data_IF_858398549739
#
_entry.id   IF_858398549739
#
_cell.length_a   1.000
_cell.length_b   1.000
_cell.length_c   1.000
_cell.angle_alpha   90.00
_cell.angle_beta   90.00
_cell.angle_gamma   90.00
#
_symmetry.space_group_name_H-M   'P 1'
#
loop_
_entity.id
_entity.type
_entity.pdbx_description
1 polymer ?
#
# COMPACT_ATOMS: atom_id res chain seq x y z
N UNK A 1 -1.69 18.81 -10.02
CA UNK A 1 -1.78 18.37 -11.58
C UNK A 1 -1.75 19.31 -12.44
N UNK A 2 -1.44 18.55 -14.07
CA UNK A 2 -1.05 19.57 -15.04
C UNK A 2 -2.32 20.44 -15.69
N UNK A 3 -2.02 21.54 -15.18
CA UNK A 3 -3.97 22.29 -15.59
C UNK A 3 -3.77 22.67 -16.77
N UNK A 4 -2.72 22.30 -17.96
CA UNK A 4 -2.91 22.73 -19.28
C UNK A 4 -3.31 21.27 -19.88
N UNK A 5 -2.64 20.22 -19.53
CA UNK A 5 -3.38 18.76 -19.97
C UNK A 5 -5.17 18.54 -19.56
N UNK A 6 -5.41 19.04 -18.52
CA UNK A 6 -6.92 19.00 -17.78
C UNK A 6 -7.66 19.84 -19.09
N UNK A 7 -7.42 21.27 -19.15
CA UNK A 7 -8.01 22.14 -20.16
C UNK A 7 -7.86 21.93 -21.13
N UNK A 8 -6.98 21.14 -21.38
CA UNK A 8 -6.70 20.65 -23.51
C UNK A 8 -7.80 19.55 -23.51
N UNK A 9 -7.97 18.27 -22.38
CA UNK A 9 -8.17 16.86 -22.80
C UNK A 9 -9.57 16.54 -21.90
N UNK A 10 -9.94 17.74 -21.12
CA UNK A 10 -10.89 17.39 -20.04
C UNK A 10 -10.84 15.79 -19.04
N UNK A 11 -11.79 15.67 -19.13
CA UNK A 11 -11.48 14.09 -18.42
C UNK A 11 -10.60 12.66 -19.12
N UNK A 12 -10.27 13.35 -20.26
CA UNK A 12 -8.89 12.13 -20.65
C UNK A 12 -7.69 12.52 -20.41
N UNK A 13 -7.13 13.58 -19.81
CA UNK A 13 -6.26 13.77 -19.13
C UNK A 13 -5.38 12.82 -19.14
N UNK A 14 -5.89 11.45 -18.09
CA UNK A 14 -5.21 10.94 -17.46
C UNK A 14 -4.62 9.46 -18.55
N UNK A 15 -5.25 9.29 -19.57
CA UNK A 15 -4.99 8.80 -20.72
C UNK A 15 -3.66 8.61 -21.57
N UNK A 16 -3.08 7.28 -22.04
CA UNK A 16 -1.94 7.55 -22.48
C UNK A 16 -1.99 8.51 -23.96
N UNK A 17 -0.49 8.97 -23.66
CA UNK A 17 -0.77 10.04 -24.83
C UNK A 17 -0.96 11.49 -24.45
N UNK A 18 -2.15 11.74 -23.14
CA UNK A 18 -2.57 12.88 -22.84
C UNK A 18 -1.91 13.51 -21.54
N UNK A 19 -1.72 12.18 -20.62
CA UNK A 19 -1.08 12.64 -19.18
C UNK A 19 0.03 13.06 -19.42
N UNK A 20 0.68 14.09 -18.43
CA UNK A 20 1.31 14.70 -18.55
C UNK A 20 2.51 14.45 -17.24
N UNK A 21 3.75 13.71 -16.93
CA UNK A 21 4.14 13.68 -15.30
C UNK A 21 5.83 13.80 -15.36
N UNK A 22 6.18 14.26 -14.01
CA UNK A 22 7.33 14.70 -13.61
C UNK A 22 8.58 13.33 -13.29
N UNK A 23 7.90 12.26 -13.44
CA UNK A 23 8.47 10.70 -13.24
C UNK A 23 8.99 10.07 -14.06
N UNK A 24 9.57 9.19 -13.26
CA UNK A 24 10.64 8.28 -14.27
C UNK A 24 10.10 7.55 -15.08
N UNK A 25 9.27 7.62 -15.06
CA UNK A 25 8.16 7.11 -16.02
C UNK A 25 6.80 7.30 -16.58
N UNK A 26 6.51 7.48 -17.76
CA UNK A 26 5.10 7.48 -18.76
C UNK A 26 4.82 7.17 -19.17
N UNK A 27 3.13 7.08 -18.69
CA UNK A 27 1.81 6.15 -19.34
C UNK A 27 2.17 5.43 -20.73
N UNK A 28 2.37 4.52 -21.46
CA UNK A 28 2.09 3.71 -22.58
C UNK A 28 0.68 3.59 -23.20
N UNK A 29 0.35 2.46 -22.30
CA UNK A 29 -0.59 2.01 -22.69
C UNK A 29 -1.47 1.96 -21.32
N UNK A 30 -2.85 1.47 -21.36
CA UNK A 30 -3.87 1.08 -20.22
C UNK A 30 -4.76 0.77 -20.86
N UNK A 31 -5.02 -1.04 -20.89
CA UNK A 31 -6.46 -1.59 -20.88
C UNK A 31 -6.63 -2.26 -19.57
N UNK A 32 -7.69 -1.16 -19.55
CA UNK A 32 -8.78 -2.00 -18.01
C UNK A 32 -9.04 -3.45 -17.99
N UNK A 33 -8.71 -3.76 -16.61
CA UNK A 33 -8.53 -4.98 -15.89
C UNK A 33 -7.68 -5.94 -17.16
N UNK A 34 -6.82 -5.51 -17.51
CA UNK A 34 -5.73 -6.39 -18.30
C UNK A 34 -4.52 -5.51 -17.83
N UNK A 35 -4.09 -4.43 -18.19
CA UNK A 35 -3.10 -4.02 -18.06
C UNK A 35 -2.68 -2.53 -17.83
N UNK A 36 -1.64 -2.44 -16.96
CA UNK A 36 -1.09 -0.70 -17.19
C UNK A 36 0.10 -0.83 -17.59
N UNK A 37 0.66 -0.48 -18.82
CA UNK A 37 1.80 -0.32 -19.34
C UNK A 37 2.97 0.66 -18.83
N UNK A 38 3.94 1.62 -18.41
CA UNK A 38 4.86 2.12 -18.10
C UNK A 38 5.92 2.42 -18.78
N UNK A 39 6.43 3.17 -19.26
CA UNK A 39 8.08 3.74 -20.20
C UNK A 39 8.49 4.66 -20.05
N UNK A 40 10.10 4.31 -19.42
CA UNK A 40 10.91 5.14 -19.37
C UNK A 40 10.96 6.47 -19.86
N UNK A 41 10.70 7.51 -18.95
CA UNK A 41 10.70 9.02 -19.47
C UNK A 41 11.99 9.47 -19.67
N UNK A 42 12.31 10.00 -21.00
CA UNK A 42 13.97 10.49 -21.95
C UNK A 42 13.65 11.65 -20.57
N UNK A 43 12.80 12.50 -19.88
CA UNK A 43 13.06 14.06 -20.00
C UNK A 43 13.48 13.84 -18.71
N UNK A 44 12.78 12.61 -17.61
CA UNK A 44 13.13 12.90 -16.45
C UNK A 44 14.33 13.31 -16.48
N UNK A 45 14.21 13.68 -14.94
CA UNK A 45 15.38 14.85 -14.20
C UNK A 45 16.98 14.09 -13.62
N UNK A 46 16.36 12.90 -13.60
CA UNK A 46 17.62 11.39 -13.12
C UNK A 46 17.38 10.07 -14.17
N UNK A 47 17.07 10.57 -14.98
CA UNK A 47 16.69 9.41 -16.02
C UNK A 47 18.42 8.85 -16.52
N UNK A 48 19.44 9.10 -15.81
CA UNK A 48 20.49 8.53 -16.22
C UNK A 48 20.65 7.34 -15.20
N UNK A 49 19.96 7.42 -13.98
CA UNK A 49 19.90 6.29 -13.00
C UNK A 49 18.86 5.52 -12.85
N UNK A 50 17.93 6.08 -14.40
CA UNK A 50 16.58 4.87 -14.30
C UNK A 50 16.93 3.59 -15.32
N UNK A 51 17.34 2.74 -14.69
CA UNK A 51 17.81 1.43 -15.25
C UNK A 51 16.89 0.59 -16.37
N UNK A 52 15.31 0.43 -15.25
CA UNK A 52 14.26 0.10 -16.09
C UNK A 52 13.88 0.46 -17.12
N UNK A 53 13.24 -0.10 -18.30
CA UNK A 53 12.97 0.64 -19.37
C UNK A 53 11.32 0.80 -19.40
N UNK A 54 10.88 -0.48 -19.09
CA UNK A 54 9.32 -0.72 -19.22
C UNK A 54 8.93 -1.34 -17.70
N UNK A 55 7.97 -0.57 -17.33
CA UNK A 55 7.08 -1.62 -16.20
C UNK A 55 5.54 -1.73 -16.92
N UNK A 56 5.42 -3.26 -16.40
CA UNK A 56 4.20 -3.73 -16.73
C UNK A 56 3.24 -4.18 -15.35
N UNK A 57 2.18 -3.25 -15.42
CA UNK A 57 1.16 -4.04 -14.33
C UNK A 57 0.27 -4.32 -14.78
N UNK A 58 0.03 -5.98 -14.00
CA UNK A 58 -0.94 -6.73 -14.47
C UNK A 58 -2.21 -6.68 -12.88
N UNK A 59 -2.99 -5.99 -13.49
CA UNK A 59 -4.23 -6.02 -12.49
C UNK A 59 -4.70 -7.41 -11.85
N UNK A 60 -4.00 -7.99 -10.53
CA UNK A 60 -4.22 -9.54 -10.33
C UNK A 60 -5.69 -9.52 -9.12
N UNK A 61 -6.42 -9.68 -9.04
CA UNK A 61 -7.42 -9.66 -7.84
C UNK A 61 -7.22 -10.48 -6.69
N UNK A 62 -6.49 -11.62 -7.06
CA UNK A 62 -6.31 -13.24 -5.97
C UNK A 62 -4.76 -12.90 -5.80
N UNK A 63 -4.54 -12.47 -4.37
CA UNK A 63 -2.90 -12.58 -3.65
C UNK A 63 -2.39 -13.80 -3.82
N UNK A 64 -3.19 -15.10 -3.96
CA UNK A 64 -2.78 -16.66 -4.09
C UNK A 64 -2.76 -16.41 -5.79
N UNK A 65 -2.93 -15.84 -6.60
CA UNK A 65 -3.06 -15.86 -8.00
C UNK A 65 -1.52 -14.95 -8.26
N UNK A 66 -1.44 -13.96 -7.55
CA UNK A 66 -0.28 -13.01 -8.09
C UNK A 66 1.23 -14.05 -7.16
N UNK A 67 0.93 -14.82 -6.27
CA UNK A 67 2.15 -15.37 -5.55
C UNK A 67 2.33 -16.84 -6.73
N UNK A 68 0.95 -17.63 -7.08
CA UNK A 68 1.51 -18.20 -8.16
C UNK A 68 2.24 -17.89 -9.50
N UNK A 69 2.11 -16.61 -9.54
CA UNK A 69 2.83 -16.39 -10.97
C UNK A 69 4.37 -15.86 -10.78
N UNK A 70 4.30 -15.37 -9.77
CA UNK A 70 5.52 -14.82 -9.43
C UNK A 70 6.43 -16.30 -9.32
N UNK A 71 6.09 -17.11 -8.39
CA UNK A 71 6.74 -19.06 -8.28
C UNK A 71 6.70 -19.41 -10.04
N UNK A 72 6.09 -18.90 -10.83
CA UNK A 72 5.96 -19.71 -12.00
C UNK A 72 7.21 -18.45 -13.05
N UNK A 73 7.62 -17.94 -12.43
CA UNK A 73 8.28 -16.45 -13.33
C UNK A 73 7.51 -15.71 -14.32
N UNK A 74 6.52 -15.66 -14.16
CA UNK A 74 5.43 -14.99 -14.88
C UNK A 74 5.80 -13.94 -14.93
N UNK A 75 5.90 -13.13 -13.72
CA UNK A 75 6.31 -11.86 -13.03
C UNK A 75 7.45 -11.55 -12.49
N UNK A 76 7.81 -11.09 -12.11
CA UNK A 76 8.94 -10.06 -11.28
C UNK A 76 9.00 -9.61 -10.04
N UNK A 77 7.51 -9.08 -9.54
CA UNK A 77 7.47 -8.79 -8.08
C UNK A 77 5.90 -8.99 -7.85
N UNK A 78 5.58 -9.30 -6.94
CA UNK A 78 4.06 -8.63 -6.01
C UNK A 78 3.94 -7.62 -5.66
N UNK A 79 2.93 -6.97 -6.40
CA UNK A 79 2.32 -5.59 -5.99
C UNK A 79 1.36 -5.56 -4.95
N UNK A 80 0.59 -6.55 -4.76
CA UNK A 80 -0.77 -6.40 -3.62
C UNK A 80 0.21 -7.49 -2.28
N UNK A 81 -0.57 -7.30 -1.31
CA UNK A 81 -0.33 -7.69 -0.17
C UNK A 81 -0.26 -9.70 -0.39
N UNK A 82 0.69 -10.15 0.77
CA UNK A 82 0.84 -11.17 0.43
C UNK A 82 -0.67 -11.90 1.12
N UNK A 83 -0.59 -13.23 1.02
CA UNK A 83 -1.23 -13.94 1.76
C UNK A 83 -0.82 -14.22 2.98
N UNK A 84 -2.19 -14.06 4.09
CA UNK A 84 -1.02 -14.28 5.85
C UNK A 84 -0.80 -15.81 5.81
N UNK A 85 -1.67 -17.01 4.99
CA UNK A 85 -1.75 -18.34 5.25
C UNK A 85 -0.14 -18.61 4.15
N UNK A 86 0.06 -18.17 3.31
CA UNK A 86 1.61 -18.36 2.75
C UNK A 86 2.71 -17.74 2.97
N UNK A 87 2.44 -16.29 4.08
CA UNK A 87 3.64 -15.37 4.20
C UNK A 87 4.64 -16.21 5.24
N UNK A 88 4.18 -16.86 6.08
CA UNK A 88 5.18 -17.65 7.13
C UNK A 88 6.29 -18.77 5.80
N UNK A 89 5.64 -19.57 5.06
CA UNK A 89 5.82 -20.69 4.05
C UNK A 89 6.57 -19.74 3.16
N UNK A 90 6.48 -18.63 3.13
CA UNK A 90 7.32 -18.25 1.46
C UNK A 90 8.84 -17.48 2.27
N UNK A 91 8.47 -16.95 3.71
CA UNK A 91 9.44 -16.52 4.60
C UNK A 91 10.58 -17.72 4.74
N UNK A 92 10.24 -18.51 5.55
CA UNK A 92 10.97 -19.67 5.04
C UNK A 92 11.62 -20.57 4.05
N UNK A 93 11.23 -20.66 2.63
CA UNK A 93 11.18 -21.26 1.17
C UNK A 93 12.25 -20.05 0.61
N UNK A 94 12.08 -18.60 0.65
CA UNK A 94 12.54 -18.07 -0.29
C UNK A 94 12.95 -16.73 0.85
N UNK A 95 13.30 -16.81 1.71
CA UNK A 95 13.90 -15.72 3.05
C UNK A 95 14.76 -14.28 2.01
N UNK A 96 15.17 -14.38 0.89
CA UNK A 96 15.80 -13.72 0.15
C UNK A 96 14.81 -12.52 -0.62
N UNK A 97 13.74 -13.35 -0.79
CA UNK A 97 13.14 -12.58 -1.56
C UNK A 97 11.69 -11.94 -1.34
N UNK A 98 11.83 -12.32 0.09
CA UNK A 98 10.52 -11.51 0.71
C UNK A 98 10.93 -10.56 1.66
N UNK A 99 10.56 -9.17 1.19
CA UNK A 99 11.03 -7.88 2.11
C UNK A 99 9.62 -7.87 2.66
N UNK A 100 10.10 -7.01 3.99
CA UNK A 100 9.00 -6.12 4.71
C UNK A 100 9.97 -5.34 5.01
N UNK A 101 9.23 -4.42 4.76
CA UNK A 101 9.60 -2.58 5.17
C UNK A 101 8.29 -1.95 5.58
N UNK A 102 8.71 -0.92 6.79
CA UNK A 102 8.02 0.09 7.15
C UNK A 102 6.92 0.93 5.80
N UNK A 103 5.77 1.06 6.18
CA UNK A 103 5.02 1.53 5.11
C UNK A 103 4.51 3.05 5.66
N UNK A 104 3.92 3.90 5.10
CA UNK A 104 3.48 5.08 5.53
C UNK A 104 1.84 4.83 5.48
N UNK A 105 1.29 4.07 6.22
CA UNK A 105 -0.06 3.55 6.29
C UNK A 105 -0.45 3.06 7.86
N UNK A 106 -1.45 3.74 8.27
CA UNK A 106 -2.12 3.06 9.38
C UNK A 106 -3.35 2.45 9.36
N UNK A 107 -4.04 1.93 9.35
CA UNK A 107 -5.02 0.86 9.54
C UNK A 107 -5.91 1.31 10.50
N UNK A 108 -6.95 1.96 10.14
CA UNK A 108 -8.02 1.93 11.24
C UNK A 108 -9.72 1.59 11.48
N UNK A 109 -10.32 1.61 12.25
CA UNK A 109 -11.76 1.91 11.91
C UNK A 109 -12.54 3.09 12.22
N UNK A 110 -13.32 3.56 10.76
CA UNK A 110 -13.91 4.71 11.27
C UNK A 110 -15.37 4.23 12.17
N UNK A 111 -15.32 5.56 13.28
CA UNK A 111 -17.03 5.05 13.97
C UNK A 111 -17.83 6.33 13.37
N UNK A 112 -18.84 6.06 13.46
CA UNK A 112 -19.60 6.96 13.09
C UNK A 112 -20.26 7.39 14.72
N UNK A 113 -19.59 8.82 14.81
CA UNK A 113 -19.70 9.93 16.55
C UNK A 113 -21.58 10.27 16.18
N UNK A 114 -21.77 10.16 15.32
CA UNK A 114 -23.74 10.47 15.68
C UNK A 114 -24.77 9.45 15.36
N UNK A 115 -24.28 8.34 15.58
CA UNK A 115 -25.19 7.43 15.81
C UNK A 115 -24.88 6.48 16.68
N UNK A 116 -26.11 6.07 17.28
CA UNK A 116 -26.48 5.43 18.30
C UNK A 116 -25.56 3.84 17.94
N UNK A 117 -25.07 3.31 19.17
CA UNK A 117 -24.59 3.33 20.32
C UNK A 117 -23.38 4.39 20.64
N UNK A 118 -22.96 4.26 19.08
CA UNK A 118 -21.23 5.16 19.08
C UNK A 118 -21.17 6.78 19.24
N UNK A 119 -22.12 7.03 19.20
CA UNK A 119 -22.71 8.18 20.25
C UNK A 119 -21.95 8.67 21.41
N UNK A 120 -22.01 7.66 22.10
CA UNK A 120 -21.57 7.32 23.75
C UNK A 120 -19.99 7.18 23.65
N UNK A 121 -19.66 8.23 24.37
CA UNK A 121 -17.63 8.07 24.56
C UNK A 121 -17.44 6.86 25.17
N UNK A 122 -18.69 6.34 26.13
CA UNK A 122 -17.95 5.12 26.39
C UNK A 122 -17.69 3.75 25.95
N UNK A 123 -18.94 3.48 25.37
CA UNK A 123 -19.19 2.53 24.03
C UNK A 123 -17.46 2.55 23.21
N UNK A 124 -17.27 3.81 22.41
CA UNK A 124 -16.02 4.06 22.03
C UNK A 124 -15.04 3.29 22.12
N UNK A 125 -14.48 3.68 23.82
CA UNK A 125 -13.70 3.58 24.51
C UNK A 125 -13.80 2.17 24.53
N UNK A 126 -15.07 1.34 25.17
CA UNK A 126 -14.91 0.16 25.07
C UNK A 126 -14.67 -0.77 24.05
N UNK A 127 -14.28 -0.54 22.77
CA UNK A 127 -14.24 -1.22 21.61
C UNK A 127 -13.02 -0.93 21.33
N UNK A 128 -12.28 0.48 22.20
CA UNK A 128 -10.47 0.27 21.86
C UNK A 128 -9.92 -0.45 22.92
N UNK A 129 -10.63 -0.32 23.72
CA UNK A 129 -10.48 -1.45 25.03
C UNK A 129 -10.51 -3.08 25.15
N UNK A 130 -11.55 -3.38 24.29
CA UNK A 130 -11.57 -4.62 24.11
C UNK A 130 -10.86 -5.25 22.81
N UNK A 131 -9.70 -4.57 22.40
CA UNK A 131 -9.33 -4.79 20.71
C UNK A 131 -8.00 -5.26 21.04
N UNK A 132 -7.21 -6.23 21.81
CA UNK A 132 -5.46 -6.63 21.36
C UNK A 132 -4.99 -6.55 20.35
N UNK A 133 -4.24 -5.45 20.08
CA UNK A 133 -3.42 -5.36 19.12
C UNK A 133 -2.25 -6.40 18.89
N UNK A 134 -1.92 -6.13 19.95
CA UNK A 134 -0.93 -7.31 19.95
C UNK A 134 -1.03 -8.69 19.44
N UNK A 135 -1.95 -9.17 19.72
CA UNK A 135 -2.85 -10.91 19.43
C UNK A 135 -2.82 -10.51 17.93
N UNK A 136 -3.65 -9.29 17.43
CA UNK A 136 -3.69 -9.08 16.06
C UNK A 136 -2.55 -8.77 15.20
N UNK A 137 -1.80 -8.36 15.30
CA UNK A 137 -0.46 -8.51 14.40
C UNK A 137 0.31 -9.18 14.60
N UNK A 138 0.49 -10.13 16.05
CA UNK A 138 1.77 -10.77 16.30
C UNK A 138 1.54 -12.56 16.04
N UNK A 139 -0.13 -12.39 16.21
CA UNK A 139 -0.50 -13.99 15.76
C UNK A 139 -1.64 -14.53 14.85
N UNK A 140 -2.17 -13.14 14.07
CA UNK A 140 -3.45 -13.33 13.22
C UNK A 140 -3.05 -13.17 11.96
N UNK A 141 -2.15 -11.42 12.20
CA UNK A 141 -1.50 -11.21 10.66
C UNK A 141 -0.02 -11.61 10.73
N UNK A 142 0.32 -11.33 11.64
CA UNK A 142 2.09 -11.95 11.54
C UNK A 142 2.84 -11.86 10.63
N UNK A 143 2.65 -11.03 9.38
CA UNK A 143 3.47 -10.65 8.55
C UNK A 143 4.48 -9.30 8.89
N UNK A 144 4.66 -9.07 10.33
CA UNK A 144 5.26 -7.44 10.29
C UNK A 144 4.80 -6.41 11.07
N UNK A 145 3.55 -6.21 10.62
CA UNK A 145 2.49 -5.23 11.37
C UNK A 145 3.43 -4.30 12.58
N UNK A 146 3.01 -3.89 13.13
CA UNK A 146 3.19 -2.73 14.37
C UNK A 146 1.73 -2.58 14.67
N UNK A 147 1.52 -2.70 16.39
CA UNK A 147 0.71 -1.97 16.85
C UNK A 147 0.35 -0.75 16.89
N UNK A 148 -0.60 -0.12 16.34
CA UNK A 148 -1.03 1.22 16.61
C UNK A 148 -1.58 1.61 17.32
N UNK A 149 -1.12 2.62 18.06
CA UNK A 149 -1.75 3.72 19.28
C UNK A 149 -2.16 5.03 18.87
N UNK A 150 -1.20 5.41 18.08
CA UNK A 150 -1.57 6.44 17.62
C UNK A 150 -2.05 6.74 15.55
N UNK A 151 -2.70 7.60 15.19
CA UNK A 151 -2.97 7.90 13.24
C UNK A 151 -1.94 7.89 12.96
N UNK A 152 -1.09 8.30 13.45
CA UNK A 152 0.74 8.91 13.00
C UNK A 152 1.28 7.54 12.63
N UNK A 153 1.92 7.15 11.60
CA UNK A 153 2.66 5.83 11.62
C UNK A 153 4.58 6.01 12.34
N UNK A 154 4.69 5.37 12.70
CA UNK A 154 6.32 5.25 13.19
C UNK A 154 6.81 5.72 11.82
N UNK A 155 8.16 6.43 12.05
CA UNK A 155 9.43 6.46 11.38
C UNK A 155 9.07 7.54 10.55
N UNK A 156 7.80 8.29 10.68
CA UNK A 156 7.25 9.53 9.57
C UNK A 156 8.17 10.81 10.74
N UNK A 157 9.02 11.51 10.11
CA UNK A 157 9.37 12.71 10.28
C UNK A 157 8.89 13.88 11.40
N UNK A 158 9.41 14.06 12.93
CA UNK A 158 8.16 14.36 13.35
C UNK A 158 7.03 13.75 14.71
N UNK A 159 7.35 12.46 13.89
CA UNK A 159 5.99 11.54 14.89
C UNK A 159 7.10 10.92 15.94
N UNK A 160 7.03 11.41 16.95
CA UNK A 160 7.14 10.47 17.76
C UNK A 160 6.35 9.79 18.63
N UNK A 161 6.33 8.47 18.92
CA UNK A 161 5.59 7.27 19.28
C UNK A 161 5.57 7.64 20.65
N UNK A 162 4.97 8.55 21.13
CA UNK A 162 4.62 8.46 22.84
C UNK A 162 3.50 7.71 22.77
N UNK A 163 3.53 6.49 23.55
CA UNK A 163 2.27 5.75 23.66
C UNK A 163 1.65 6.59 24.95
N UNK A 164 0.75 7.02 25.20
CA UNK A 164 -0.08 7.63 26.07
C UNK A 164 0.33 7.42 27.32
N UNK A 165 0.96 7.53 28.45
CA UNK A 165 0.86 6.71 29.63
C UNK A 165 0.13 6.41 30.26
N UNK A 166 -1.24 6.42 29.97
CA UNK A 166 -2.42 5.87 30.12
C UNK A 166 -2.99 4.84 29.68
N UNK A 167 -1.94 4.37 28.98
CA UNK A 167 -2.25 2.64 28.23
C UNK A 167 -1.77 1.80 29.26
N UNK A 168 -0.95 1.92 30.21
CA UNK A 168 -0.17 1.29 31.26
C UNK A 168 -1.22 0.33 31.79
N UNK A 169 -1.16 -0.90 31.59
CA UNK A 169 -2.52 -1.81 32.43
C UNK A 169 -1.42 -2.59 34.00
#
# INVERSE_FOLDING_TARGET
MPKAAIEKFGEKWTQPGNIVTNGAYTLKDWVVNERIVLERSPTYWNNAKTVINQVTYLPIASEVTDVNRYRSGEIDMTYNNMPIELFQKLKKEIPDEVHVDPYLCTYYYEINNQKPPFNDVRVRTALKLGMDRDIIVNKVKAQGDMPAYGYTPPYTDGAKLTQPEWFGW
#
